data_IF_041937896603
#
_entry.id   IF_041937896603
#
_cell.length_a   1.000
_cell.length_b   1.000
_cell.length_c   1.000
_cell.angle_alpha   90.00
_cell.angle_beta   90.00
_cell.angle_gamma   90.00
#
_symmetry.space_group_name_H-M   'P 1'
#
loop_
_entity.id
_entity.type
_entity.pdbx_description
1 polymer ?
#
# COMPACT_ATOMS: atom_id res chain seq x y z
N UNK A 1 -10.97 12.01 20.84
CA UNK A 1 -9.76 11.19 20.33
C UNK A 1 -8.59 12.02 20.01
N UNK A 2 -7.90 11.78 20.77
CA UNK A 2 -6.84 12.88 20.23
C UNK A 2 -5.36 11.91 19.13
N UNK A 3 -5.12 12.63 18.16
CA UNK A 3 -3.94 12.41 17.27
C UNK A 3 -2.64 13.00 17.89
N UNK A 4 -1.61 12.71 17.59
CA UNK A 4 -0.11 13.44 17.65
C UNK A 4 0.32 13.06 16.02
N UNK A 5 0.35 14.04 15.16
CA UNK A 5 0.91 14.26 13.79
C UNK A 5 2.59 14.32 14.21
N UNK A 6 2.67 14.21 12.69
CA UNK A 6 4.28 14.08 12.36
C UNK A 6 4.89 14.95 12.89
N UNK A 7 4.15 16.62 12.72
CA UNK A 7 4.64 18.14 13.18
C UNK A 7 4.39 18.27 14.31
N UNK A 8 4.22 17.39 15.41
CA UNK A 8 4.33 17.56 16.88
C UNK A 8 2.72 18.00 17.09
N UNK A 9 2.07 18.47 16.21
CA UNK A 9 1.16 19.03 16.66
C UNK A 9 -0.44 18.21 17.45
N UNK A 10 -1.00 18.47 18.21
CA UNK A 10 -1.89 17.68 18.57
C UNK A 10 -3.55 18.35 18.51
N UNK A 11 -4.23 17.31 17.62
CA UNK A 11 -5.20 17.26 17.31
C UNK A 11 -6.96 16.55 17.88
N UNK A 12 -7.92 16.71 17.84
CA UNK A 12 -9.04 16.05 18.34
C UNK A 12 -9.52 15.75 16.78
N UNK A 13 -9.70 14.48 16.67
CA UNK A 13 -9.97 13.65 15.27
C UNK A 13 -11.73 13.78 15.38
N UNK A 14 -11.80 13.71 16.44
CA UNK A 14 -13.77 14.54 16.00
C UNK A 14 -14.31 15.39 15.82
N UNK A 15 -13.40 16.45 16.13
CA UNK A 15 -13.68 18.11 15.18
C UNK A 15 -13.13 18.14 14.04
N UNK A 16 -12.45 17.16 13.45
CA UNK A 16 -12.32 17.34 12.01
C UNK A 16 -13.29 17.09 11.28
N UNK A 17 -13.10 18.18 9.79
CA UNK A 17 -14.17 17.78 8.92
C UNK A 17 -13.13 16.76 7.84
N UNK A 18 -14.71 16.33 6.99
CA UNK A 18 -14.21 15.44 6.27
C UNK A 18 -12.99 15.69 4.95
N UNK A 19 -13.24 17.07 5.01
CA UNK A 19 -12.01 17.59 4.12
C UNK A 19 -10.59 17.61 4.95
N UNK A 20 -10.32 18.16 6.52
CA UNK A 20 -9.67 17.83 6.91
C UNK A 20 -8.83 16.33 7.65
N UNK A 21 -9.89 15.45 7.37
CA UNK A 21 -9.31 14.15 8.34
C UNK A 21 -8.60 13.26 6.29
N UNK A 22 -9.15 14.07 5.45
CA UNK A 22 -8.50 13.25 4.04
C UNK A 22 -6.86 13.78 4.40
N UNK A 23 -6.06 15.03 5.05
CA UNK A 23 -5.03 14.78 5.24
C UNK A 23 -4.30 14.35 6.27
N UNK A 24 -5.19 14.22 6.94
CA UNK A 24 -4.62 12.98 8.48
C UNK A 24 -4.53 11.36 7.93
N UNK A 25 -5.86 10.88 7.05
CA UNK A 25 -5.76 9.65 6.31
C UNK A 25 -4.57 9.85 5.40
N UNK A 26 -3.46 8.71 5.38
CA UNK A 26 -3.20 8.51 4.39
C UNK A 26 -1.31 9.36 4.55
N UNK A 27 -1.52 10.62 5.47
CA UNK A 27 -0.09 11.10 5.85
C UNK A 27 0.18 10.61 7.31
N UNK A 28 -0.77 10.75 8.26
CA UNK A 28 -0.22 10.59 9.70
C UNK A 28 -1.35 9.39 10.16
N UNK A 29 -1.70 8.51 9.34
CA UNK A 29 -2.59 7.85 9.62
C UNK A 29 -3.35 6.75 8.46
N UNK A 30 -2.23 5.61 8.57
CA UNK A 30 -2.82 4.50 7.70
C UNK A 30 -4.06 3.37 7.83
N UNK A 31 -4.97 3.17 6.66
CA UNK A 31 -6.25 2.64 6.75
C UNK A 31 -6.01 1.61 5.76
N UNK A 32 -6.01 0.27 6.91
CA UNK A 32 -6.20 -1.30 6.46
C UNK A 32 -7.63 -1.66 6.38
N UNK A 33 -8.27 -2.33 5.13
CA UNK A 33 -9.42 -2.65 5.10
C UNK A 33 -9.35 -4.50 4.94
N UNK A 34 -10.57 -4.62 6.06
CA UNK A 34 -10.66 -6.00 6.48
C UNK A 34 -10.82 -6.78 5.21
N UNK A 35 -10.99 -6.77 4.10
CA UNK A 35 -11.11 -7.01 2.31
C UNK A 35 -10.46 -6.52 1.56
N UNK A 36 -9.10 -6.68 1.40
CA UNK A 36 -7.92 -5.81 0.87
C UNK A 36 -8.60 -5.66 -0.59
N UNK A 37 -9.47 -6.72 -1.70
CA UNK A 37 -9.37 -7.04 -2.78
C UNK A 37 -10.94 -5.70 -2.75
N UNK A 38 -11.98 -5.48 -1.79
CA UNK A 38 -12.85 -4.14 -2.02
C UNK A 38 -12.22 -2.91 -2.23
N UNK A 39 -11.23 -2.78 -1.57
CA UNK A 39 -10.52 -1.22 -1.28
C UNK A 39 -9.66 -0.67 -2.28
N UNK A 40 -9.55 -1.68 -3.60
CA UNK A 40 -8.96 -1.10 -4.46
C UNK A 40 -9.82 -1.05 -5.77
N UNK A 41 -9.93 0.32 -6.58
CA UNK A 41 -10.21 0.38 -7.27
C UNK A 41 -10.50 -0.44 -8.39
N UNK A 42 -11.24 -1.34 -9.13
CA UNK A 42 -11.12 -2.09 -10.50
C UNK A 42 -10.75 -1.24 -11.71
N UNK A 43 -10.65 -0.10 -11.87
CA UNK A 43 -10.85 0.63 -13.47
C UNK A 43 -9.26 0.98 -13.44
N UNK A 44 -8.72 1.30 -12.04
CA UNK A 44 -6.92 1.54 -12.19
C UNK A 44 -6.16 0.29 -11.90
N UNK A 45 -4.92 0.59 -12.20
CA UNK A 45 -3.52 -0.18 -12.11
C UNK A 45 -3.18 0.16 -10.17
N UNK A 46 -2.71 -1.38 -9.68
CA UNK A 46 -1.98 -1.24 -8.34
C UNK A 46 -1.34 0.37 -8.70
N UNK A 47 -0.48 0.22 -9.36
CA UNK A 47 0.69 1.43 -9.49
C UNK A 47 -0.10 2.59 -9.43
N UNK A 48 -1.27 2.75 -10.47
CA UNK A 48 -1.76 4.25 -10.71
C UNK A 48 -2.59 4.67 -9.31
N UNK A 49 -3.06 3.61 -8.34
CA UNK A 49 -3.75 3.61 -7.24
C UNK A 49 -2.72 4.21 -6.02
N UNK A 50 -1.31 3.61 -6.32
CA UNK A 50 -0.48 3.72 -4.70
C UNK A 50 -0.14 5.13 -5.18
N UNK A 51 0.67 5.45 -6.75
CA UNK A 51 1.20 6.69 -7.46
C UNK A 51 0.26 8.30 -6.62
N UNK A 52 -1.05 7.98 -7.21
CA UNK A 52 -1.93 9.08 -6.68
C UNK A 52 -2.08 9.12 -4.91
N UNK A 53 -2.10 8.49 -4.24
CA UNK A 53 -1.83 8.36 -2.68
C UNK A 53 -0.48 9.85 -2.94
N UNK A 54 0.52 8.45 -3.26
CA UNK A 54 1.72 9.72 -3.06
C UNK A 54 1.46 10.93 -3.48
N UNK A 55 1.44 11.54 -5.38
CA UNK A 55 0.92 12.42 -5.96
C UNK A 55 0.32 13.46 -4.53
N UNK A 56 -0.96 12.90 -3.86
CA UNK A 56 -1.78 13.88 -3.22
C UNK A 56 -1.18 14.15 -1.72
N UNK A 57 -0.65 13.85 -1.19
CA UNK A 57 -0.04 13.65 -0.19
C UNK A 57 1.63 13.88 0.14
N UNK A 58 2.70 13.68 -0.44
CA UNK A 58 4.03 14.33 -1.02
C UNK A 58 4.17 15.79 -2.22
N UNK A 59 2.89 16.03 -2.80
CA UNK A 59 3.48 16.79 -3.87
C UNK A 59 4.81 16.11 -5.07
N UNK A 60 4.88 14.99 -5.06
CA UNK A 60 5.31 14.31 -6.16
C UNK A 60 4.83 14.25 -7.40
N UNK A 61 5.51 14.74 -8.56
CA UNK A 61 4.87 14.66 -9.75
C UNK A 61 4.84 12.78 -10.03
N UNK A 62 3.58 12.40 -11.34
CA UNK A 62 3.40 11.45 -11.32
C UNK A 62 4.86 10.58 -11.66
N UNK A 63 5.77 11.16 -12.61
CA UNK A 63 7.15 10.07 -12.61
C UNK A 63 7.52 9.79 -11.31
N UNK A 64 7.91 10.53 -10.87
CA UNK A 64 8.50 10.40 -8.97
C UNK A 64 7.71 9.73 -8.31
N UNK A 65 6.32 9.48 -8.62
CA UNK A 65 5.11 8.63 -7.63
C UNK A 65 5.47 7.30 -8.53
N UNK A 66 5.13 7.09 -9.76
CA UNK A 66 5.26 6.03 -9.68
C UNK A 66 6.97 4.95 -9.80
N UNK A 67 7.83 5.55 -9.48
CA UNK A 67 9.12 5.49 -8.92
C UNK A 67 9.35 4.82 -7.63
N UNK A 68 8.55 6.07 -6.74
CA UNK A 68 8.25 5.22 -5.38
C UNK A 68 7.34 4.27 -5.69
N UNK A 69 6.65 4.16 -6.09
CA UNK A 69 5.39 3.36 -5.79
C UNK A 69 6.08 2.01 -6.44
N UNK A 70 7.08 1.92 -7.11
CA UNK A 70 7.93 0.76 -7.23
C UNK A 70 8.91 0.57 -6.08
N UNK A 71 9.71 1.33 -5.31
CA UNK A 71 10.18 1.42 -4.13
C UNK A 71 9.39 0.71 -2.79
N UNK A 72 8.41 0.99 -2.96
CA UNK A 72 7.57 0.45 -1.76
C UNK A 72 7.17 -0.53 -2.41
N UNK A 73 6.85 -1.35 -3.04
CA UNK A 73 6.83 -2.54 -3.38
C UNK A 73 7.86 -3.32 -3.24
N UNK A 74 9.03 -2.97 -3.67
CA UNK A 74 10.33 -3.78 -3.27
C UNK A 74 10.88 -4.11 -1.85
N UNK A 75 10.08 -2.92 -1.22
CA UNK A 75 10.81 -2.71 0.24
C UNK A 75 9.73 -3.78 0.93
N UNK A 76 8.67 -4.07 0.49
CA UNK A 76 7.58 -4.89 1.55
C UNK A 76 7.93 -6.54 0.30
N UNK A 77 9.32 -6.64 -0.38
CA UNK A 77 9.55 -7.61 -0.44
C UNK A 77 8.39 -8.11 -1.56
N UNK A 78 7.63 -7.62 -2.35
CA UNK A 78 6.22 -8.27 -3.38
C UNK A 78 7.53 -8.28 -4.94
N UNK A 79 7.78 -9.86 -5.17
CA UNK A 79 8.32 -10.11 -6.12
C UNK A 79 7.69 -9.45 -7.51
N UNK A 80 8.42 -9.62 -8.44
CA UNK A 80 7.80 -8.97 -10.08
C UNK A 80 7.17 -8.14 -9.64
N UNK A 81 7.45 -6.80 -8.94
CA UNK A 81 6.74 -5.14 -8.67
C UNK A 81 6.36 -4.34 -9.45
N UNK A 82 8.00 -4.57 -10.63
CA UNK A 82 7.43 -3.95 -11.84
C UNK A 82 6.31 -4.28 -12.34
N UNK A 83 5.94 -5.26 -12.65
CA UNK A 83 4.91 -6.31 -13.20
C UNK A 83 3.56 -6.44 -12.49
N UNK A 84 3.47 -5.78 -11.18
CA UNK A 84 2.39 -5.82 -10.16
C UNK A 84 1.79 -4.56 -10.08
N UNK A 85 2.78 -3.57 -10.68
CA UNK A 85 2.43 -1.64 -10.78
C UNK A 85 1.27 -2.19 -12.11
N UNK A 86 1.70 -2.34 -13.05
CA UNK A 86 0.93 -2.43 -14.31
C UNK A 86 -0.55 -3.66 -14.01
N UNK A 87 -0.49 -4.28 -13.08
CA UNK A 87 -1.86 -5.33 -13.21
C UNK A 87 -2.51 -4.39 -12.57
N UNK A 88 -4.08 -5.00 -12.86
CA UNK A 88 -5.32 -4.02 -12.11
C UNK A 88 -5.39 -5.66 -11.01
N UNK A 89 -6.50 -4.93 -9.79
CA UNK A 89 -6.03 -5.83 -8.50
C UNK A 89 -7.05 -7.22 -8.36
N UNK A 90 -7.48 -7.32 -9.68
CA UNK A 90 -7.99 -8.97 -9.97
C UNK A 90 -6.69 -9.67 -10.73
N UNK A 91 -5.91 -8.89 -11.09
CA UNK A 91 -4.56 -9.75 -11.60
C UNK A 91 -3.77 -10.11 -10.72
N UNK A 92 -3.52 -9.45 -9.53
CA UNK A 92 -2.91 -9.98 -7.95
C UNK A 92 -2.40 -11.20 -8.06
N UNK A 93 -3.80 -12.05 -7.94
CA UNK A 93 -3.61 -12.91 -7.72
C UNK A 93 -1.97 -13.85 -7.40
N UNK A 94 -1.52 -14.19 -5.73
CA UNK A 94 -0.09 -14.49 -5.68
C UNK A 94 -0.06 -15.94 -6.18
N UNK A 95 -0.45 -16.50 -7.05
CA UNK A 95 -0.21 -17.89 -7.80
C UNK A 95 0.80 -18.82 -7.73
N UNK A 96 2.13 -17.88 -8.00
CA UNK A 96 3.16 -18.01 -8.73
C UNK A 96 4.48 -17.56 -8.08
N UNK A 97 4.58 -16.69 -6.90
CA UNK A 97 5.91 -16.60 -6.49
C UNK A 97 6.57 -17.53 -6.39
N UNK A 98 7.78 -17.61 -6.28
CA UNK A 98 8.97 -18.19 -5.99
C UNK A 98 9.05 -18.33 -4.80
N UNK A 99 8.99 -19.70 -4.42
CA UNK A 99 9.62 -20.12 -2.75
C UNK A 99 11.05 -19.63 -2.64
N UNK A 100 10.66 -18.30 -1.73
CA UNK A 100 11.95 -17.89 -1.41
C UNK A 100 12.66 -18.57 -0.44
N UNK A 101 13.79 -19.28 -0.12
CA UNK A 101 14.78 -20.00 0.63
C UNK A 101 15.05 -19.13 1.48
N UNK A 102 14.99 -17.89 1.51
CA UNK A 102 14.67 -16.77 2.74
C UNK A 102 13.49 -17.22 3.65
N UNK A 103 13.60 -18.09 4.71
CA UNK A 103 12.97 -17.74 5.30
C UNK A 103 12.78 -17.16 6.80
N UNK A 104 13.21 -15.94 6.44
CA UNK A 104 13.78 -14.99 7.06
C UNK A 104 12.51 -13.39 6.51
N UNK A 105 11.13 -14.02 7.57
CA UNK A 105 10.38 -13.48 7.57
C UNK A 105 8.99 -13.34 6.53
N UNK A 106 8.63 -14.18 5.70
CA UNK A 106 7.76 -13.91 4.75
C UNK A 106 6.58 -14.67 5.58
N UNK A 107 5.19 -14.60 5.32
CA UNK A 107 3.86 -15.03 5.86
C UNK A 107 3.53 -16.60 4.57
N UNK A 108 3.76 -17.30 5.38
CA UNK A 108 3.56 -18.95 4.54
C UNK A 108 2.05 -18.34 3.80
N UNK A 109 1.63 -18.67 2.54
CA UNK A 109 0.91 -19.36 1.95
C UNK A 109 -0.33 -20.12 2.22
N UNK A 110 -1.50 -19.93 2.51
CA UNK A 110 -2.18 -21.13 3.07
C UNK A 110 -2.46 -22.61 2.21
N UNK A 111 -1.69 -23.22 2.05
CA UNK A 111 -1.06 -24.24 1.50
C UNK A 111 0.09 -25.28 1.48
N UNK A 112 1.03 -25.33 2.85
CA UNK A 112 1.99 -26.17 3.27
C UNK A 112 2.89 -26.59 2.21
N UNK A 113 3.86 -25.68 1.41
CA UNK A 113 4.63 -27.23 1.01
C UNK A 113 5.58 -28.21 2.17
N UNK A 114 5.32 -29.27 2.02
CA UNK A 114 6.18 -30.37 3.23
C UNK A 114 7.97 -29.71 3.11
N UNK A 115 7.99 -29.21 3.88
CA UNK A 115 9.70 -29.37 4.49
C UNK A 115 10.35 -30.24 4.68
N UNK A 116 10.72 -31.42 3.81
CA UNK A 116 11.54 -32.25 4.18
C UNK A 116 13.30 -32.08 4.16
#
# INVERSE_FOLDING_TARGET
>A
MLLRRRSREVIELSEQSAAQMRHVRGADMAIIFQEPMTSLNPVFTVGEQIAESICLHQNASREEAMVEAKRMLDQVRIPEAQTILSRYPHQTLWRDAPASDDCDGAVMPPGGADCR
#
